data_IF_860009254641
#
_entry.id   IF_860009254641
#
_cell.length_a   1.000
_cell.length_b   1.000
_cell.length_c   1.000
_cell.angle_alpha   90.00
_cell.angle_beta   90.00
_cell.angle_gamma   90.00
#
_symmetry.space_group_name_H-M   'P 1'
#
loop_
_entity.id
_entity.type
_entity.pdbx_description
1 polymer ?
#
# COMPACT_ATOMS: atom_id res chain seq x y z
N UNK A 1 23.44 -13.56 -16.33
CA UNK A 1 24.63 -12.17 -16.50
C UNK A 1 23.87 -10.92 -16.68
N UNK A 2 24.16 -10.35 -15.43
CA UNK A 2 23.25 -8.76 -15.51
C UNK A 2 24.57 -7.61 -14.54
N UNK A 3 25.18 -6.78 -15.14
CA UNK A 3 26.29 -6.24 -14.79
C UNK A 3 26.14 -5.03 -14.20
N UNK A 4 26.75 -5.32 -12.99
CA UNK A 4 26.25 -4.05 -11.49
C UNK A 4 27.34 -2.61 -12.56
N UNK A 5 26.84 -1.37 -12.19
CA UNK A 5 27.36 -0.16 -12.33
C UNK A 5 27.56 0.68 -11.05
N UNK A 6 29.16 0.89 -10.62
CA UNK A 6 30.06 1.08 -9.94
C UNK A 6 29.80 2.93 -9.71
N UNK A 7 29.70 3.31 -8.03
CA UNK A 7 30.12 4.73 -7.81
C UNK A 7 31.11 4.92 -8.15
N UNK A 8 31.21 6.17 -8.26
CA UNK A 8 32.64 7.34 -7.99
C UNK A 8 32.84 8.04 -6.82
N UNK A 9 33.28 8.34 -6.18
CA UNK A 9 33.97 9.14 -4.92
C UNK A 9 34.45 10.54 -5.38
N UNK A 10 34.27 11.51 -4.83
CA UNK A 10 34.99 12.86 -4.83
C UNK A 10 34.66 13.37 -3.14
N UNK A 11 36.48 13.84 -3.19
CA UNK A 11 37.39 14.23 -1.70
C UNK A 11 37.50 15.80 -2.32
N UNK A 12 37.80 16.56 -1.25
CA UNK A 12 38.63 17.83 -1.25
C UNK A 12 37.55 19.20 -1.05
N UNK A 13 37.74 19.65 0.15
CA UNK A 13 38.50 20.32 1.26
C UNK A 13 38.82 21.72 0.85
N UNK A 14 38.76 23.05 0.99
CA UNK A 14 38.29 23.73 2.25
C UNK A 14 38.62 24.75 1.93
N UNK A 15 37.89 25.76 3.42
CA UNK A 15 38.63 26.90 3.66
C UNK A 15 37.34 28.05 4.61
N UNK A 16 37.82 28.45 6.09
CA UNK A 16 37.87 29.46 6.76
C UNK A 16 36.37 30.44 6.50
N UNK A 17 35.62 30.71 7.66
CA UNK A 17 36.11 31.12 8.76
C UNK A 17 35.96 32.12 9.01
N UNK A 18 34.79 32.27 10.53
CA UNK A 18 33.98 33.76 11.01
C UNK A 18 33.13 33.19 12.11
N UNK A 19 33.65 33.18 13.46
CA UNK A 19 33.36 32.36 14.38
C UNK A 19 32.94 33.57 15.66
N UNK A 20 31.56 33.70 16.41
CA UNK A 20 31.27 34.09 18.09
C UNK A 20 30.37 35.39 17.63
N UNK A 21 29.49 35.81 18.75
CA UNK A 21 28.69 34.61 19.19
C UNK A 21 27.44 34.81 19.30
N UNK A 22 26.36 34.33 19.86
CA UNK A 22 25.43 34.81 20.65
C UNK A 22 24.30 33.50 20.86
N UNK A 23 24.41 32.60 21.61
CA UNK A 23 22.98 31.79 21.98
C UNK A 23 23.27 31.81 23.67
N UNK A 24 21.89 31.77 24.14
CA UNK A 24 21.19 30.39 24.47
C UNK A 24 19.48 30.93 24.86
N UNK A 25 18.76 30.35 25.36
CA UNK A 25 18.70 28.74 25.30
C UNK A 25 17.51 28.17 24.70
N UNK A 26 16.85 27.30 24.78
CA UNK A 26 15.92 26.65 24.33
C UNK A 26 14.56 26.73 25.26
N UNK A 27 13.13 26.43 24.43
CA UNK A 27 12.06 26.33 24.96
C UNK A 27 11.16 25.50 24.44
N UNK A 28 10.33 24.55 25.09
CA UNK A 28 9.39 23.86 24.64
C UNK A 28 8.58 24.79 23.46
N UNK A 29 7.84 24.06 22.58
CA UNK A 29 7.04 24.42 22.07
C UNK A 29 5.54 23.88 22.37
N UNK A 30 5.19 24.55 23.61
CA UNK A 30 3.98 24.33 24.31
C UNK A 30 2.64 24.91 22.95
N UNK A 31 1.79 23.73 23.03
CA UNK A 31 0.51 24.17 22.91
C UNK A 31 -0.07 25.05 22.88
N UNK A 32 -0.46 26.53 22.38
CA UNK A 32 -1.16 27.43 23.00
C UNK A 32 -2.48 26.90 23.01
N UNK A 33 -2.59 26.98 24.67
CA UNK A 33 -4.12 26.75 24.66
C UNK A 33 -4.95 28.24 24.00
N UNK A 34 -5.54 27.99 22.81
CA UNK A 34 -6.55 28.87 22.24
C UNK A 34 -7.85 28.62 23.34
N UNK A 35 -8.15 29.73 24.03
CA UNK A 35 -9.60 29.77 24.79
C UNK A 35 -10.18 29.61 23.95
N UNK A 36 -11.32 28.23 24.65
CA UNK A 36 -12.45 28.47 24.30
C UNK A 36 -13.95 29.27 24.94
N UNK A 37 -14.39 30.16 24.64
CA UNK A 37 -15.20 30.67 25.02
C UNK A 37 -16.49 30.04 25.27
N UNK A 38 -17.33 29.34 25.98
CA UNK A 38 -18.24 28.80 25.89
C UNK A 38 -19.54 29.82 26.37
N UNK A 39 -20.11 30.15 25.08
CA UNK A 39 -21.82 30.32 25.19
C UNK A 39 -22.10 30.72 23.26
N UNK A 40 -22.68 29.69 22.89
CA UNK A 40 -23.71 30.39 21.76
C UNK A 40 -24.02 29.43 20.80
N UNK A 41 -25.02 28.75 20.99
CA UNK A 41 -26.02 27.52 20.23
C UNK A 41 -26.04 28.11 18.56
N UNK A 42 -26.56 26.91 17.90
CA UNK A 42 -26.90 26.39 16.43
C UNK A 42 -27.08 27.06 15.43
N UNK A 43 -26.53 25.84 14.50
CA UNK A 43 -26.74 25.83 13.00
C UNK A 43 -25.53 25.57 12.00
N UNK A 44 -23.97 25.57 12.44
CA UNK A 44 -23.22 25.41 11.51
C UNK A 44 -22.62 24.35 12.09
N UNK A 45 -22.59 23.33 12.71
CA UNK A 45 -21.61 22.60 13.24
C UNK A 45 -22.06 20.95 12.08
N UNK A 46 -23.11 20.71 12.11
CA UNK A 46 -23.92 19.62 11.30
C UNK A 46 -23.35 19.47 10.29
N UNK A 47 -22.96 20.87 9.19
CA UNK A 47 -22.48 20.90 8.42
C UNK A 47 -20.82 20.27 8.02
N UNK A 48 -20.31 21.32 8.94
CA UNK A 48 -18.28 21.12 9.12
C UNK A 48 -18.62 19.49 9.38
N UNK A 49 -19.48 18.69 10.71
CA UNK A 49 -18.92 17.45 10.84
C UNK A 49 -19.36 16.73 9.47
N UNK A 50 -20.74 16.68 8.73
CA UNK A 50 -20.74 15.91 7.79
C UNK A 50 -20.32 16.16 6.39
N UNK A 51 -19.27 17.27 5.96
CA UNK A 51 -18.28 17.71 5.26
C UNK A 51 -17.03 16.97 5.36
N UNK A 52 -16.56 16.56 5.94
CA UNK A 52 -15.42 16.19 6.70
C UNK A 52 -15.58 14.94 6.95
N UNK A 53 -17.05 13.99 7.37
CA UNK A 53 -17.54 12.58 7.25
C UNK A 53 -17.13 12.20 5.70
N UNK A 54 -18.11 13.16 4.50
CA UNK A 54 -17.73 12.77 3.39
C UNK A 54 -16.98 12.60 2.72
N UNK A 55 -15.94 13.92 3.14
CA UNK A 55 -14.15 13.99 2.39
C UNK A 55 -13.56 12.68 2.45
N UNK A 56 -13.98 11.50 4.09
CA UNK A 56 -13.16 10.69 4.75
C UNK A 56 -14.11 9.59 3.47
N UNK A 57 -15.23 9.15 3.60
CA UNK A 57 -15.49 8.35 2.65
C UNK A 57 -15.28 8.58 1.22
N UNK A 58 -15.35 9.62 0.71
CA UNK A 58 -14.46 9.71 -0.74
C UNK A 58 -13.24 9.41 -0.76
N UNK A 59 -12.40 9.77 0.15
CA UNK A 59 -10.27 9.21 0.37
C UNK A 59 -10.77 7.49 0.55
N UNK A 60 -11.78 7.00 0.93
CA UNK A 60 -11.68 5.58 1.25
C UNK A 60 -11.82 5.08 -0.10
N UNK A 61 -12.80 5.39 -0.77
CA UNK A 61 -12.81 4.70 -2.43
C UNK A 61 -11.88 4.72 -3.13
N UNK A 62 -10.66 5.89 -2.76
CA UNK A 62 -9.70 5.77 -3.78
C UNK A 62 -8.52 5.10 -3.35
N UNK A 63 -8.45 4.57 -1.74
CA UNK A 63 -7.40 3.60 -1.78
C UNK A 63 -6.86 2.34 -2.70
N UNK A 64 -5.74 2.08 -2.65
CA UNK A 64 -5.20 1.25 -3.65
C UNK A 64 -6.12 -0.28 -3.25
N UNK A 65 -5.99 -0.37 -2.12
CA UNK A 65 -6.74 -1.44 -1.80
C UNK A 65 -8.47 -2.13 -1.95
N UNK A 66 -9.20 -1.30 -1.79
CA UNK A 66 -10.41 -0.78 -2.68
C UNK A 66 -10.62 -0.76 -4.25
N UNK A 67 -9.58 -0.51 -4.83
CA UNK A 67 -9.21 -0.46 -6.70
C UNK A 67 -8.38 -2.24 -6.63
N UNK A 68 -8.10 -2.92 -5.83
CA UNK A 68 -7.26 -4.09 -5.71
C UNK A 68 -8.64 -5.02 -5.86
N UNK A 69 -9.25 -4.74 -4.91
CA UNK A 69 -10.70 -5.17 -4.70
C UNK A 69 -11.55 -5.62 -5.66
N UNK A 70 -12.19 -4.22 -6.23
CA UNK A 70 -12.58 -4.16 -7.21
C UNK A 70 -12.10 -5.09 -8.40
N UNK A 71 -10.88 -4.98 -8.60
CA UNK A 71 -10.32 -5.78 -9.97
C UNK A 71 -10.76 -7.35 -9.69
N UNK A 72 -10.16 -7.97 -8.58
CA UNK A 72 -10.14 -9.54 -7.67
C UNK A 72 -11.65 -9.77 -8.11
N UNK A 73 -12.44 -9.20 -7.69
CA UNK A 73 -14.02 -9.07 -7.70
C UNK A 73 -14.38 -9.74 -9.54
N UNK A 74 -13.80 -8.53 -10.30
CA UNK A 74 -14.24 -8.69 -11.59
C UNK A 74 -14.06 -9.35 -12.02
N UNK A 75 -12.25 -10.01 -12.05
CA UNK A 75 -11.48 -10.78 -12.63
C UNK A 75 -11.75 -12.47 -12.07
N UNK A 76 -12.06 -12.76 -10.94
CA UNK A 76 -12.58 -13.90 -10.36
C UNK A 76 -13.64 -14.17 -10.33
N UNK A 77 -15.00 -13.16 -10.28
CA UNK A 77 -16.03 -13.46 -9.13
C UNK A 77 -15.79 -13.41 -7.61
N UNK A 78 -14.86 -13.36 -7.32
CA UNK A 78 -14.69 -13.42 -5.82
C UNK A 78 -14.13 -12.35 -4.98
N UNK A 79 -14.65 -11.83 -3.56
CA UNK A 79 -14.31 -10.87 -2.91
C UNK A 79 -12.75 -10.84 -2.59
N UNK A 80 -12.00 -10.18 -2.43
CA UNK A 80 -10.64 -10.14 -2.45
C UNK A 80 -10.75 -10.01 -0.73
N UNK A 81 -10.97 -9.44 -0.04
CA UNK A 81 -11.29 -9.24 0.91
C UNK A 81 -11.92 -10.62 1.38
N UNK A 82 -13.38 -11.36 1.21
CA UNK A 82 -13.64 -12.25 2.24
C UNK A 82 -13.11 -13.76 1.97
N UNK A 83 -12.38 -13.30 0.60
CA UNK A 83 -12.18 -14.73 0.06
C UNK A 83 -10.16 -15.06 0.26
N UNK A 84 -9.64 -13.71 -0.15
CA UNK A 84 -7.78 -14.09 0.24
C UNK A 84 -7.31 -13.22 1.10
N UNK A 85 -8.02 -12.06 1.98
CA UNK A 85 -7.49 -12.14 3.24
C UNK A 85 -7.62 -12.81 4.28
N UNK A 86 -5.89 -13.06 4.68
CA UNK A 86 -5.87 -14.01 5.87
C UNK A 86 -6.02 -15.44 5.13
N UNK A 87 -5.46 -15.73 4.10
CA UNK A 87 -5.63 -16.91 3.49
C UNK A 87 -4.06 -17.65 3.42
N UNK A 88 -4.04 -18.65 4.00
CA UNK A 88 -2.62 -19.19 3.91
C UNK A 88 -1.60 -18.51 4.64
N UNK A 89 -0.03 -18.64 4.45
CA UNK A 89 1.01 -17.75 4.95
C UNK A 89 1.23 -16.57 4.42
N UNK A 90 0.54 -15.84 3.25
CA UNK A 90 1.30 -14.90 2.37
C UNK A 90 0.18 -14.21 2.37
N UNK A 91 -0.88 -14.43 1.91
CA UNK A 91 -2.11 -13.47 1.52
C UNK A 91 -2.69 -12.68 2.93
N UNK A 92 -2.39 -11.43 3.25
CA UNK A 92 -3.06 -10.66 4.27
C UNK A 92 -1.61 -9.38 4.72
N UNK A 93 -1.30 -9.09 5.77
CA UNK A 93 -0.51 -8.55 6.22
C UNK A 93 0.83 -9.20 6.54
N UNK A 94 1.67 -9.20 5.77
CA UNK A 94 2.75 -10.08 5.76
C UNK A 94 3.10 -11.25 5.16
N UNK A 95 4.13 -12.30 5.12
CA UNK A 95 4.06 -13.59 4.89
C UNK A 95 5.42 -14.09 5.22
N UNK A 96 5.68 -14.91 6.02
CA UNK A 96 5.97 -16.35 6.12
C UNK A 96 6.25 -17.35 5.79
N UNK A 97 7.20 -18.12 5.72
CA UNK A 97 7.20 -19.85 5.68
C UNK A 97 7.00 -20.60 4.55
N UNK A 98 6.52 -21.69 3.82
CA UNK A 98 6.64 -21.90 2.60
C UNK A 98 5.18 -21.86 2.16
N UNK A 99 4.90 -21.16 1.00
CA UNK A 99 3.44 -20.86 0.64
C UNK A 99 2.63 -22.48 0.85
N UNK A 100 1.30 -22.63 1.25
CA UNK A 100 0.34 -23.60 1.36
C UNK A 100 0.54 -24.29 -0.03
N UNK A 101 -0.34 -23.36 -0.98
CA UNK A 101 -0.83 -23.32 -2.24
C UNK A 101 -0.45 -22.76 -3.40
N UNK A 102 -1.07 -22.82 -4.56
CA UNK A 102 -1.10 -21.93 -5.47
C UNK A 102 -1.51 -20.43 -5.28
N UNK A 103 -2.70 -20.27 -4.63
CA UNK A 103 -3.46 -19.16 -4.12
C UNK A 103 -2.40 -18.43 -3.38
N UNK A 104 -1.97 -18.91 -2.40
CA UNK A 104 -0.71 -18.39 -1.28
C UNK A 104 0.49 -18.18 -2.43
N UNK A 105 0.95 -18.80 -3.42
CA UNK A 105 2.38 -18.56 -3.75
C UNK A 105 1.82 -17.12 -5.25
N UNK A 106 0.41 -16.70 -5.00
CA UNK A 106 0.18 -15.75 -6.03
C UNK A 106 0.17 -14.58 -4.64
N UNK A 107 0.25 -14.66 -3.61
CA UNK A 107 0.51 -13.25 -2.45
C UNK A 107 1.97 -13.28 -2.51
N UNK A 108 2.46 -14.54 -1.97
CA UNK A 108 3.78 -14.43 -2.26
C UNK A 108 4.70 -13.28 -3.65
N UNK A 109 4.00 -13.71 -4.67
CA UNK A 109 4.19 -13.22 -5.54
C UNK A 109 3.98 -11.55 -5.38
N UNK A 110 2.73 -11.14 -5.27
CA UNK A 110 2.17 -10.18 -5.07
C UNK A 110 3.24 -8.80 -4.05
N UNK A 111 3.48 -9.97 -2.76
CA UNK A 111 4.47 -9.21 -1.64
C UNK A 111 5.73 -8.91 -2.19
N UNK A 112 6.11 -9.80 -2.95
CA UNK A 112 7.52 -8.98 -3.49
C UNK A 112 7.58 -8.43 -4.55
N UNK A 113 6.26 -7.98 -5.65
CA UNK A 113 6.06 -6.80 -6.60
C UNK A 113 6.18 -5.63 -5.62
N UNK A 114 5.54 -5.84 -4.43
CA UNK A 114 5.41 -4.72 -3.35
C UNK A 114 6.76 -4.09 -3.18
N UNK A 115 7.16 -5.29 -2.77
CA UNK A 115 8.70 -5.40 -1.76
C UNK A 115 9.38 -4.00 -2.83
N UNK A 116 9.70 -5.12 -4.04
CA UNK A 116 10.37 -3.58 -4.87
C UNK A 116 10.17 -2.51 -5.41
N UNK A 117 8.70 -2.09 -4.94
CA UNK A 117 8.33 -0.85 -5.28
C UNK A 117 8.40 -0.06 -3.99
N UNK A 118 8.68 -0.81 -2.79
CA UNK A 118 9.17 -0.13 -1.37
C UNK A 118 10.53 0.35 -1.75
N UNK A 119 11.13 -0.72 -2.57
CA UNK A 119 13.06 -0.24 -2.20
C UNK A 119 12.92 1.40 -3.41
N UNK A 120 12.18 1.64 -4.54
CA UNK A 120 12.23 2.52 -5.18
C UNK A 120 11.27 3.32 -4.38
N UNK A 121 10.92 3.70 -3.15
CA UNK A 121 10.64 4.84 -2.56
C UNK A 121 9.03 4.94 -2.62
N UNK A 122 7.92 3.71 -3.32
CA UNK A 122 6.97 4.22 -3.34
C UNK A 122 6.23 3.17 -2.73
N UNK A 123 4.69 3.80 -2.00
CA UNK A 123 3.82 3.15 -0.67
C UNK A 123 2.70 2.46 -1.75
N UNK A 124 2.58 1.18 -2.00
CA UNK A 124 1.68 0.61 -2.98
C UNK A 124 0.09 0.46 -1.57
N UNK A 125 0.28 0.25 -0.59
CA UNK A 125 -0.72 0.31 -0.21
C UNK A 125 -1.47 1.61 -0.21
N UNK A 126 -0.90 2.89 0.04
CA UNK A 126 -1.15 4.29 0.10
C UNK A 126 -1.52 4.57 -1.21
N UNK A 127 -1.02 4.47 -2.10
CA UNK A 127 -0.60 5.74 -3.60
C UNK A 127 -1.88 4.66 -4.73
N UNK A 128 -2.85 5.33 -4.99
CA UNK A 128 -4.15 5.12 -5.46
C UNK A 128 -3.59 5.13 -6.97
N UNK A 129 -4.51 4.13 -7.57
CA UNK A 129 -4.11 4.27 -9.03
C UNK A 129 -5.37 3.78 -9.74
N UNK A 130 -4.95 4.37 -11.17
CA UNK A 130 -6.99 4.33 -12.14
C UNK A 130 -6.39 3.25 -12.83
N UNK A 131 -7.81 2.22 -12.78
CA UNK A 131 -7.52 1.29 -13.83
C UNK A 131 -9.15 1.08 -14.94
N UNK A 132 -8.97 0.88 -16.18
CA UNK A 132 -10.11 0.23 -16.79
C UNK A 132 -10.14 -0.92 -17.00
N UNK A 133 -11.78 -1.58 -17.28
CA UNK A 133 -11.46 -3.34 -17.44
C UNK A 133 -12.27 -2.98 -18.92
N UNK A 134 -11.39 -3.63 -19.94
CA UNK A 134 -12.17 -3.79 -21.59
C UNK A 134 -11.82 -5.12 -21.76
N UNK A 135 -12.96 -5.94 -22.21
CA UNK A 135 -12.83 -7.35 -22.57
C UNK A 135 -12.28 -8.15 -21.74
N UNK A 136 -12.65 -8.38 -20.60
CA UNK A 136 -12.22 -8.66 -19.38
C UNK A 136 -10.46 -8.34 -18.83
N UNK A 137 -10.05 -7.77 -19.51
CA UNK A 137 -8.75 -7.56 -19.32
C UNK A 137 -8.26 -6.04 -18.75
N UNK A 138 -7.47 -5.97 -17.37
CA UNK A 138 -7.26 -4.67 -16.67
C UNK A 138 -6.07 -4.55 -17.68
N UNK A 139 -6.60 -2.84 -17.94
CA UNK A 139 -5.94 -1.42 -18.36
C UNK A 139 -5.47 -0.60 -17.41
N UNK A 140 -4.00 -1.02 -16.81
CA UNK A 140 -3.46 0.19 -15.93
C UNK A 140 -2.98 2.02 -16.46
N UNK A 141 -3.55 2.61 -16.20
CA UNK A 141 -3.77 3.86 -16.58
C UNK A 141 -2.84 5.09 -15.36
N UNK A 142 -2.37 6.26 -15.83
CA UNK A 142 -2.14 6.94 -15.13
C UNK A 142 -2.83 8.20 -15.83
N UNK A 143 -3.63 9.15 -15.01
CA UNK A 143 -4.21 10.39 -15.15
C UNK A 143 -3.68 11.54 -15.09
N UNK A 144 -2.67 11.66 -15.05
CA UNK A 144 -2.11 13.22 -14.96
C UNK A 144 -0.27 13.19 -14.66
N UNK A 145 -0.02 13.10 -16.27
CA UNK A 145 1.52 13.06 -16.72
C UNK A 145 2.47 12.28 -16.25
N UNK A 146 3.58 12.16 -16.53
CA UNK A 146 4.90 11.11 -15.16
C UNK A 146 5.54 12.16 -14.21
N UNK A 147 4.75 11.76 -13.16
CA UNK A 147 4.53 12.37 -11.88
C UNK A 147 5.30 11.14 -11.09
N UNK A 148 6.36 11.06 -10.26
CA UNK A 148 6.32 9.97 -9.42
C UNK A 148 5.01 9.03 -8.89
N UNK A 149 4.16 10.34 -8.76
CA UNK A 149 2.68 9.44 -8.00
C UNK A 149 2.52 8.70 -9.19
N UNK A 150 2.33 9.15 -10.48
CA UNK A 150 1.97 8.06 -11.20
C UNK A 150 2.82 7.28 -11.70
N UNK A 151 4.09 7.07 -11.26
CA UNK A 151 4.81 5.72 -11.55
C UNK A 151 4.76 4.62 -10.73
N UNK A 152 4.25 4.92 -9.07
CA UNK A 152 3.94 4.46 -8.49
C UNK A 152 2.56 3.73 -8.37
N UNK A 153 1.92 4.32 -8.76
CA UNK A 153 0.20 4.06 -9.04
C UNK A 153 0.52 3.05 -9.82
N UNK A 154 0.90 3.11 -10.94
CA UNK A 154 1.00 2.29 -12.23
C UNK A 154 2.18 1.09 -12.19
N UNK A 155 2.83 0.95 -11.13
CA UNK A 155 3.77 -0.26 -10.80
C UNK A 155 2.70 -0.75 -9.55
N UNK A 156 1.89 -0.30 -9.19
CA UNK A 156 0.96 -1.00 -8.16
C UNK A 156 -0.17 -1.41 -8.71
N UNK A 157 -0.63 -0.65 -9.58
CA UNK A 157 -1.65 -1.38 -10.32
C UNK A 157 -1.22 -2.36 -11.37
N UNK A 158 -0.19 -2.58 -11.75
CA UNK A 158 0.33 -3.89 -12.67
C UNK A 158 0.78 -5.15 -11.54
N UNK A 159 1.04 -4.51 -10.41
CA UNK A 159 1.58 -5.76 -9.46
C UNK A 159 -0.12 -6.51 -8.79
N UNK A 160 -1.22 -5.69 -8.80
CA UNK A 160 -2.31 -5.69 -8.60
C UNK A 160 -3.42 -7.02 -9.69
N UNK A 161 -3.25 -6.61 -10.77
CA UNK A 161 -3.52 -6.97 -11.94
C UNK A 161 -2.70 -8.12 -12.00
N UNK A 162 -1.86 -8.73 -12.22
CA UNK A 162 -0.66 -9.98 -12.13
C UNK A 162 -1.29 -10.88 -10.77
N UNK A 163 -1.80 -10.55 -9.61
CA UNK A 163 -2.20 -11.20 -8.67
C UNK A 163 -3.28 -11.33 -9.16
N UNK A 164 -4.28 -10.65 -9.40
CA UNK A 164 -5.28 -10.87 -9.57
C UNK A 164 -5.77 -11.81 -11.10
N UNK A 165 -5.26 -12.17 -11.71
CA UNK A 165 -5.07 -13.16 -13.06
C UNK A 165 -4.47 -14.18 -12.27
N UNK A 166 -3.71 -14.57 -11.54
CA UNK A 166 -2.77 -15.50 -10.89
C UNK A 166 -3.97 -16.09 -9.97
N UNK A 167 -5.21 -15.24 -9.16
CA UNK A 167 -6.02 -15.82 -8.48
C UNK A 167 -7.23 -16.34 -9.24
N UNK A 168 -7.45 -16.48 -10.75
CA UNK A 168 -8.15 -16.40 -11.09
C UNK A 168 -7.96 -17.99 -11.51
N UNK A 169 -6.10 -18.35 -12.17
CA UNK A 169 -5.95 -19.74 -12.33
C UNK A 169 -5.70 -20.63 -11.29
N UNK A 170 -5.76 -20.06 -10.15
CA UNK A 170 -5.25 -20.97 -8.80
C UNK A 170 -7.06 -21.12 -8.28
N UNK A 171 -7.75 -20.59 -8.74
CA UNK A 171 -9.54 -21.10 -8.67
C UNK A 171 -9.71 -22.22 -8.71
N UNK A 172 -9.03 -23.15 -9.05
CA UNK A 172 -9.86 -24.87 -9.19
C UNK A 172 -8.60 -25.63 -7.93
N UNK A 173 -7.76 -25.13 -7.67
CA UNK A 173 -6.85 -25.41 -6.35
C UNK A 173 -7.28 -24.40 -5.50
N UNK A 174 -8.14 -23.83 -5.19
CA UNK A 174 -8.48 -22.92 -3.96
C UNK A 174 -9.56 -24.22 -2.87
N UNK A 175 -8.35 -24.01 -1.22
CA UNK A 175 -8.77 -24.47 -0.70
C UNK A 175 -10.00 -23.82 0.38
N UNK A 176 -10.39 -24.00 1.02
CA UNK A 176 -11.35 -22.86 1.63
C UNK A 176 -10.47 -23.09 3.56
N UNK A 177 -10.30 -24.07 3.54
CA UNK A 177 -9.24 -24.45 4.95
C UNK A 177 -8.49 -23.91 5.58
N UNK A 178 -7.93 -23.23 4.45
CA UNK A 178 -6.33 -22.35 4.76
C UNK A 178 -6.93 -20.86 4.89
N UNK A 179 -7.91 -20.63 5.48
CA UNK A 179 -9.06 -19.12 5.79
C UNK A 179 -8.13 -19.36 7.27
N UNK A 180 -7.76 -17.88 7.74
CA UNK A 180 -7.19 -17.76 9.05
C UNK A 180 -8.26 -17.70 10.15
N UNK A 181 -9.62 -17.73 9.72
CA UNK A 181 -10.95 -18.06 10.40
C UNK A 181 -11.30 -19.22 11.03
N UNK A 182 -10.78 -20.17 10.46
CA UNK A 182 -10.96 -21.69 10.56
C UNK A 182 -9.09 -22.02 11.92
N UNK A 183 -10.23 -22.94 12.87
CA UNK A 183 -9.24 -23.61 13.49
C UNK A 183 -8.24 -24.28 12.65
N UNK A 184 -7.78 -24.42 11.70
CA UNK A 184 -7.06 -25.13 10.88
C UNK A 184 -5.87 -24.28 10.33
N UNK A 185 -5.79 -23.01 11.02
CA UNK A 185 -4.44 -22.17 10.67
C UNK A 185 -3.33 -23.06 10.11
N UNK A 186 -2.74 -23.01 8.65
CA UNK A 186 -1.66 -23.19 8.27
C UNK A 186 -0.46 -22.72 9.44
N UNK A 187 -0.02 -24.06 9.91
CA UNK A 187 1.49 -23.48 10.92
C UNK A 187 3.08 -23.03 9.59
N UNK A 188 2.38 -21.79 9.52
CA UNK A 188 3.25 -20.79 8.49
C UNK A 188 4.86 -20.79 9.09
N UNK A 189 5.45 -21.16 8.59
CA UNK A 189 7.22 -21.68 9.11
C UNK A 189 7.62 -19.72 9.10
N UNK A 190 8.88 -19.66 10.21
CA UNK A 190 9.20 -18.81 10.84
C UNK A 190 9.99 -17.86 10.09
N UNK A 191 10.83 -18.30 9.09
CA UNK A 191 11.53 -17.65 7.89
C UNK A 191 10.99 -17.12 6.76
N UNK A 192 10.97 -15.37 6.24
CA UNK A 192 10.56 -15.21 5.24
C UNK A 192 11.53 -15.54 3.92
N UNK A 193 10.87 -15.99 2.84
CA UNK A 193 11.17 -16.34 2.06
C UNK A 193 12.10 -14.69 1.21
N UNK A 194 12.90 -14.76 0.61
CA UNK A 194 13.54 -13.64 -0.38
C UNK A 194 12.77 -13.44 -1.33
N UNK A 195 12.67 -12.30 -2.34
CA UNK A 195 12.43 -11.34 -3.06
C UNK A 195 13.45 -11.70 -3.89
#
# INVERSE_FOLDING_TARGET
MWLEPSAPALRGSGFAGWELNDRPPGTRGSCDQGAWDPLGFSGMRALGVLTVFASCLVALTHSSFWQFQRMVKHITGRSAFFSYYGYGCYCGLGGKGTPVDDTDRCCLAHDCCYEKLKQIGCQPLLNSYQFHIVNSTVVCECGLGPSVGCLCGLGACECDKQSAYCFKESLPTYEKNFKQFFLSRPRCGRSKLQC
#
